data_IF_099225068597
#
_entry.id   IF_099225068597
#
_cell.length_a   1.000
_cell.length_b   1.000
_cell.length_c   1.000
_cell.angle_alpha   90.00
_cell.angle_beta   90.00
_cell.angle_gamma   90.00
#
_symmetry.space_group_name_H-M   'P 1'
#
loop_
_entity.id
_entity.type
_entity.pdbx_description
1 polymer ?
#
# COMPACT_ATOMS: atom_id res chain seq x y z
N UNK A 1 35.06 62.79 -12.64
CA UNK A 1 35.28 61.35 -11.79
C UNK A 1 33.50 61.11 -11.47
N UNK A 2 32.77 59.97 -12.33
CA UNK A 2 31.56 59.55 -12.47
C UNK A 2 30.99 58.91 -11.11
N UNK A 3 29.74 59.57 -10.89
CA UNK A 3 28.83 59.10 -9.82
C UNK A 3 27.67 58.30 -10.35
N UNK A 4 27.89 57.68 -10.78
CA UNK A 4 26.55 56.18 -11.35
C UNK A 4 25.03 57.06 -10.74
N UNK A 5 23.92 56.96 -11.75
CA UNK A 5 22.59 57.28 -11.33
C UNK A 5 21.98 55.99 -11.57
N UNK A 6 21.47 55.70 -10.72
CA UNK A 6 21.10 54.39 -10.51
C UNK A 6 19.61 54.22 -11.37
N UNK A 7 19.81 52.98 -12.38
CA UNK A 7 18.47 52.29 -13.03
C UNK A 7 17.70 51.63 -12.21
N UNK A 8 16.68 51.56 -12.04
CA UNK A 8 15.88 50.38 -11.61
C UNK A 8 15.70 49.94 -12.65
N UNK A 9 15.47 48.80 -12.76
CA UNK A 9 15.11 48.08 -13.96
C UNK A 9 14.29 47.03 -13.10
N UNK A 10 12.80 47.09 -13.51
CA UNK A 10 11.57 46.46 -13.15
C UNK A 10 11.48 45.25 -13.83
N UNK A 11 11.54 43.76 -13.27
CA UNK A 11 11.15 42.81 -13.19
C UNK A 11 10.08 42.37 -13.25
N UNK A 12 9.42 42.24 -14.65
CA UNK A 12 7.82 41.91 -14.54
C UNK A 12 7.77 40.28 -14.22
N UNK A 13 7.38 39.95 -12.74
CA UNK A 13 7.47 38.50 -12.65
C UNK A 13 5.83 37.95 -13.05
N UNK A 14 5.94 37.36 -14.08
CA UNK A 14 4.78 36.37 -15.04
C UNK A 14 4.20 35.29 -13.81
N UNK A 15 3.61 35.21 -12.83
CA UNK A 15 3.07 34.32 -11.91
C UNK A 15 1.74 33.73 -12.64
N UNK A 16 2.06 32.73 -13.83
CA UNK A 16 1.23 31.73 -14.21
C UNK A 16 0.78 30.47 -13.16
N UNK A 17 -0.16 30.69 -12.27
CA UNK A 17 -0.42 29.61 -12.08
C UNK A 17 -1.91 28.54 -12.95
N UNK A 18 -1.03 27.94 -13.91
CA UNK A 18 -1.97 27.26 -14.83
C UNK A 18 -2.27 25.78 -13.58
N UNK A 19 -3.38 25.73 -13.45
CA UNK A 19 -4.31 24.77 -12.95
C UNK A 19 -4.66 23.56 -13.43
N UNK A 20 -3.95 23.11 -13.91
CA UNK A 20 -4.02 21.65 -14.67
C UNK A 20 -4.93 20.63 -13.78
N UNK A 21 -6.07 20.04 -14.12
CA UNK A 21 -7.23 19.38 -13.75
C UNK A 21 -6.55 18.02 -14.24
N UNK A 22 -6.48 16.94 -13.51
CA UNK A 22 -5.87 15.98 -13.24
C UNK A 22 -7.23 15.22 -14.30
N UNK A 23 -6.71 14.65 -15.36
CA UNK A 23 -7.52 13.53 -16.35
C UNK A 23 -8.36 12.40 -14.90
N UNK A 24 -9.45 12.47 -15.08
CA UNK A 24 -10.49 11.62 -14.37
C UNK A 24 -9.54 9.65 -14.34
N UNK A 25 -9.09 8.93 -13.17
CA UNK A 25 -8.19 7.87 -13.64
C UNK A 25 -9.22 6.52 -14.10
N UNK A 26 -8.26 5.89 -14.90
CA UNK A 26 -9.18 4.94 -15.52
C UNK A 26 -9.69 3.69 -14.92
N UNK A 27 -10.71 3.70 -14.73
CA UNK A 27 -11.66 2.31 -14.07
C UNK A 27 -10.90 1.48 -13.64
N UNK A 28 -10.51 0.82 -12.69
CA UNK A 28 -9.63 -0.31 -12.35
C UNK A 28 -10.54 -1.60 -12.24
N UNK A 29 -10.00 -3.00 -13.11
CA UNK A 29 -10.64 -3.96 -12.86
C UNK A 29 -11.48 -3.78 -11.10
N UNK A 30 -12.34 -4.61 -10.99
CA UNK A 30 -12.67 -5.08 -9.88
C UNK A 30 -12.48 -6.22 -9.28
N UNK A 31 -11.47 -5.98 -8.41
CA UNK A 31 -11.02 -7.55 -8.02
C UNK A 31 -11.84 -8.90 -7.85
N UNK A 32 -11.55 -9.74 -8.38
CA UNK A 32 -11.74 -10.91 -8.35
C UNK A 32 -12.20 -11.45 -7.48
N UNK A 33 -12.95 -12.25 -6.81
CA UNK A 33 -12.79 -13.29 -5.43
C UNK A 33 -11.90 -14.54 -5.25
N UNK A 34 -10.66 -14.08 -4.30
CA UNK A 34 -9.26 -15.01 -4.50
C UNK A 34 -10.10 -16.59 -4.18
N UNK A 35 -9.46 -17.42 -4.58
CA UNK A 35 -9.40 -18.64 -4.42
C UNK A 35 -8.99 -19.34 -2.97
N UNK A 36 -8.09 -18.08 -2.51
CA UNK A 36 -7.64 -18.16 -0.93
C UNK A 36 -8.50 -17.79 -0.42
N UNK A 37 -9.93 -17.22 -0.30
CA UNK A 37 -10.75 -17.07 0.19
C UNK A 37 -11.49 -18.58 1.19
N UNK A 38 -11.66 -19.19 0.21
CA UNK A 38 -11.92 -21.01 0.98
C UNK A 38 -11.12 -21.60 1.21
N UNK A 39 -9.98 -21.16 1.67
CA UNK A 39 -8.90 -21.76 1.99
C UNK A 39 -8.97 -21.80 3.83
N UNK A 40 -9.51 -22.50 4.14
CA UNK A 40 -9.48 -23.16 5.57
C UNK A 40 -8.14 -22.06 6.36
N UNK A 41 -8.44 -21.55 7.58
CA UNK A 41 -7.03 -20.81 7.72
C UNK A 41 -7.12 -19.58 7.58
N UNK A 42 -6.71 -19.16 6.35
CA UNK A 42 -7.02 -17.53 6.04
C UNK A 42 -7.85 -16.83 6.25
N UNK A 43 -9.00 -16.97 6.70
CA UNK A 43 -10.21 -16.55 6.75
C UNK A 43 -10.12 -15.12 8.08
N UNK A 44 -9.04 -15.34 8.73
CA UNK A 44 -8.04 -14.92 10.12
C UNK A 44 -7.49 -13.37 9.22
N UNK A 45 -7.15 -13.31 8.31
CA UNK A 45 -6.36 -12.57 6.75
C UNK A 45 -7.04 -11.86 5.42
N UNK A 46 -7.84 -12.96 5.09
CA UNK A 46 -8.22 -12.60 3.93
C UNK A 46 -9.63 -11.60 3.66
N UNK A 47 -9.63 -10.60 3.49
CA UNK A 47 -10.95 -9.71 3.76
C UNK A 47 -10.31 -8.44 4.81
N UNK A 48 -9.56 -8.93 5.57
CA UNK A 48 -9.72 -8.00 6.81
C UNK A 48 -8.68 -6.99 5.99
N UNK A 49 -8.94 -5.72 7.09
CA UNK A 49 -8.54 -4.34 6.61
C UNK A 49 -7.08 -3.82 7.34
N UNK A 50 -6.64 -3.08 6.63
CA UNK A 50 -4.90 -3.24 7.70
C UNK A 50 -5.41 -3.13 9.28
N UNK A 51 -5.90 -2.12 9.56
CA UNK A 51 -6.09 -1.94 11.27
C UNK A 51 -6.33 -3.25 11.86
N UNK A 52 -7.28 -4.23 11.60
CA UNK A 52 -7.54 -5.67 11.51
C UNK A 52 -6.18 -6.64 11.78
N UNK A 53 -5.18 -6.63 10.43
CA UNK A 53 -4.10 -7.01 10.52
C UNK A 53 -2.90 -6.55 11.63
N UNK A 54 -2.89 -5.39 12.28
CA UNK A 54 -2.00 -4.83 12.90
C UNK A 54 -2.17 -5.60 14.43
N UNK A 55 -3.86 -5.57 14.55
CA UNK A 55 -4.37 -6.12 15.85
C UNK A 55 -3.93 -7.43 15.86
N UNK A 56 -3.59 -8.25 14.91
CA UNK A 56 -3.63 -9.58 14.42
C UNK A 56 -2.09 -9.93 14.87
N UNK A 57 -1.31 -9.33 14.47
CA UNK A 57 0.29 -9.43 13.78
C UNK A 57 1.09 -8.55 14.37
N UNK A 58 0.97 -7.48 15.25
CA UNK A 58 1.61 -6.19 15.31
C UNK A 58 1.87 -5.23 14.48
N UNK A 59 2.63 -4.22 14.23
CA UNK A 59 3.04 -3.50 13.17
C UNK A 59 3.44 -4.33 12.53
N UNK A 60 3.48 -3.81 11.15
CA UNK A 60 3.88 -4.31 9.86
C UNK A 60 5.43 -3.93 9.92
N UNK A 61 6.58 -4.70 9.47
CA UNK A 61 8.02 -4.08 8.94
C UNK A 61 7.97 -3.01 7.75
N UNK A 62 7.13 -3.15 6.92
CA UNK A 62 6.77 -2.20 5.89
C UNK A 62 5.07 -2.05 5.60
N UNK A 63 4.77 -0.75 5.29
CA UNK A 63 3.80 -0.52 4.96
C UNK A 63 3.45 0.53 3.63
N UNK A 64 3.10 -0.52 2.42
CA UNK A 64 3.53 0.94 1.19
C UNK A 64 2.38 0.75 0.74
N UNK A 65 1.62 2.49 0.77
CA UNK A 65 0.61 3.13 -0.54
C UNK A 65 1.14 3.31 -1.64
N UNK A 66 0.67 2.28 -3.04
CA UNK A 66 0.30 2.21 -4.43
C UNK A 66 -0.97 2.51 -4.90
N UNK A 67 -1.86 3.73 -4.84
CA UNK A 67 -3.01 4.02 -5.22
C UNK A 67 -3.13 3.21 -6.21
N UNK A 68 -4.25 2.41 -6.42
CA UNK A 68 -5.18 2.18 -5.51
C UNK A 68 -4.91 1.01 -4.40
N UNK A 69 -3.82 0.23 -4.46
CA UNK A 69 -3.71 -0.52 -3.59
C UNK A 69 -2.73 -0.08 -2.56
N UNK A 70 -2.79 -0.79 -1.35
CA UNK A 70 -1.28 -1.06 -0.11
C UNK A 70 -1.06 -2.24 0.10
N UNK A 71 0.11 -2.50 0.72
CA UNK A 71 1.13 -3.15 0.65
C UNK A 71 1.31 -3.57 2.27
N UNK A 72 1.23 -4.30 2.75
CA UNK A 72 1.49 -4.72 4.30
C UNK A 72 2.28 -5.71 4.45
N UNK A 73 3.83 -5.39 5.24
CA UNK A 73 4.81 -6.84 5.25
C UNK A 73 4.69 -7.03 6.43
N UNK A 74 4.54 -8.30 6.97
CA UNK A 74 5.08 -9.06 8.50
C UNK A 74 5.86 -9.93 8.28
N UNK A 75 6.55 -10.07 9.62
CA UNK A 75 7.59 -11.12 9.37
C UNK A 75 7.70 -12.24 10.80
N UNK A 76 8.19 -13.46 10.95
CA UNK A 76 8.29 -13.88 11.95
C UNK A 76 9.42 -14.67 12.00
N UNK A 77 10.47 -15.17 12.66
CA UNK A 77 11.71 -16.23 12.31
C UNK A 77 11.88 -17.13 11.21
N UNK A 78 10.29 -17.39 11.29
CA UNK A 78 10.03 -18.61 10.17
C UNK A 78 9.60 -18.08 9.03
N UNK A 79 8.89 -17.34 8.56
CA UNK A 79 8.39 -16.28 7.39
C UNK A 79 8.09 -14.74 7.00
N UNK A 80 7.71 -15.06 5.77
CA UNK A 80 7.44 -13.31 5.70
C UNK A 80 6.41 -13.54 4.73
N UNK A 81 4.73 -12.14 5.38
CA UNK A 81 3.69 -12.62 4.68
C UNK A 81 3.37 -11.32 4.03
N UNK A 82 3.23 -10.91 2.52
CA UNK A 82 3.28 -9.70 2.23
C UNK A 82 1.34 -10.04 2.17
N UNK A 83 0.74 -9.06 1.99
CA UNK A 83 -0.55 -8.66 2.46
C UNK A 83 -1.44 -7.51 1.57
N UNK A 84 -1.69 -7.59 0.53
CA UNK A 84 -1.85 -6.99 -0.88
C UNK A 84 -3.45 -6.29 -0.61
N UNK A 85 -3.63 -5.32 -0.14
CA UNK A 85 -5.15 -4.65 0.12
C UNK A 85 -5.52 -3.74 -1.15
N UNK A 86 -6.53 -4.08 -1.37
CA UNK A 86 -7.59 -2.69 -2.16
C UNK A 86 -8.81 -2.58 -1.58
N UNK A 87 -9.37 -1.43 -2.94
CA UNK A 87 -10.34 -0.95 -2.48
C UNK A 87 -11.40 -1.83 -2.46
N UNK A 88 -12.53 -2.15 -1.57
CA UNK A 88 -14.07 -2.74 -1.58
C UNK A 88 -14.73 -2.56 -2.89
N UNK A 89 -15.35 -3.29 -3.61
CA UNK A 89 -16.11 -2.75 -4.93
C UNK A 89 -17.19 -1.70 -4.03
N UNK A 90 -17.97 -1.71 -3.07
CA UNK A 90 -18.73 -0.89 -2.41
C UNK A 90 -18.13 0.41 -1.46
N UNK A 91 -16.77 0.55 -1.94
CA UNK A 91 -15.88 1.85 -1.55
C UNK A 91 -15.73 1.18 -0.08
N UNK A 92 -15.01 2.42 1.08
CA UNK A 92 -14.47 2.42 2.13
C UNK A 92 -12.97 1.42 2.11
N UNK A 93 -12.44 1.02 3.07
CA UNK A 93 -11.43 1.15 3.51
C UNK A 93 -10.49 -0.47 3.08
N UNK A 94 -9.45 -0.34 2.00
CA UNK A 94 -9.02 -1.61 1.77
C UNK A 94 -8.53 -2.48 2.58
N UNK A 95 -9.12 -3.37 1.60
CA UNK A 95 -9.12 -4.95 2.30
C UNK A 95 -8.42 -6.06 1.55
N UNK A 96 -7.94 -6.95 1.88
CA UNK A 96 -6.63 -8.02 1.97
C UNK A 96 -7.41 -9.11 0.62
N UNK A 97 -7.28 -8.75 -0.48
CA UNK A 97 -7.68 -9.46 -1.90
C UNK A 97 -6.38 -10.56 -1.93
N UNK A 98 -5.03 -10.78 -1.67
CA UNK A 98 -3.88 -11.13 -1.95
C UNK A 98 -2.84 -11.45 -0.60
N UNK A 99 -2.66 -12.73 -0.59
CA UNK A 99 -1.21 -12.97 0.09
C UNK A 99 -0.23 -13.30 -0.79
N UNK A 100 1.05 -13.44 -0.10
CA UNK A 100 1.91 -14.21 -0.39
C UNK A 100 3.03 -14.28 0.67
N UNK A 101 3.33 -15.54 0.70
CA UNK A 101 4.48 -16.40 1.72
C UNK A 101 5.70 -16.85 0.95
N UNK A 102 6.42 -16.02 2.01
CA UNK A 102 7.77 -16.74 1.72
C UNK A 102 8.72 -16.90 2.95
N UNK A 103 9.87 -17.30 2.77
CA UNK A 103 11.36 -17.32 3.80
C UNK A 103 12.31 -16.23 2.90
N UNK A 104 13.00 -15.84 4.29
CA UNK A 104 14.04 -14.96 3.95
C UNK A 104 14.85 -14.83 2.61
N UNK A 105 15.18 -16.17 2.05
CA UNK A 105 15.81 -16.43 0.71
C UNK A 105 14.96 -16.82 0.14
N UNK A 106 13.42 -16.11 -0.15
CA UNK A 106 12.90 -16.42 -1.37
C UNK A 106 11.91 -17.47 -1.26
N UNK A 107 12.81 -18.21 -1.02
CA UNK A 107 11.19 -20.08 -0.85
C UNK A 107 9.70 -19.93 -0.50
N UNK A 108 9.38 -20.60 -1.57
CA UNK A 108 8.04 -20.13 -1.09
C UNK A 108 7.11 -21.19 0.34
N UNK A 109 6.96 -20.42 1.44
CA UNK A 109 6.32 -20.99 2.40
C UNK A 109 4.40 -21.58 2.64
N UNK A 110 4.16 -22.59 2.83
CA UNK A 110 2.57 -22.46 3.20
C UNK A 110 1.99 -21.45 3.94
N UNK A 111 1.08 -20.96 3.21
CA UNK A 111 0.53 -19.59 3.41
C UNK A 111 -0.35 -19.76 4.99
N UNK A 112 -1.48 -20.78 5.66
CA UNK A 112 -1.70 -20.94 7.16
C UNK A 112 -0.52 -21.08 7.79
N UNK A 113 0.43 -22.12 7.69
CA UNK A 113 1.95 -22.25 8.61
C UNK A 113 2.14 -20.80 8.73
N UNK A 114 2.36 -19.57 7.85
CA UNK A 114 3.24 -18.59 7.99
C UNK A 114 1.87 -17.70 8.62
N UNK A 115 0.52 -17.48 8.54
CA UNK A 115 -0.02 -16.69 9.38
C UNK A 115 -0.11 -17.71 10.61
N UNK A 116 0.07 -18.93 10.99
CA UNK A 116 0.08 -18.75 12.31
C UNK A 116 1.20 -18.42 13.13
N UNK A 117 2.65 -18.90 12.32
CA UNK A 117 3.47 -18.22 12.94
C UNK A 117 3.39 -17.04 13.06
N UNK A 118 3.10 -16.21 12.15
CA UNK A 118 3.10 -14.74 12.86
C UNK A 118 2.34 -14.51 14.13
N UNK A 119 0.96 -15.20 14.34
CA UNK A 119 0.18 -14.89 15.50
C UNK A 119 1.45 -14.90 16.66
N UNK A 120 2.02 -16.02 16.34
CA UNK A 120 3.19 -16.39 17.98
C UNK A 120 4.32 -15.47 17.97
N UNK A 121 4.69 -14.80 17.13
CA UNK A 121 5.93 -14.61 16.98
C UNK A 121 6.48 -13.23 18.54
#
# INVERSE_FOLDING_TARGET
MIRKLAIFAMLPAVAGCASTIPPPAPALPTAAQSALNDVAGLDLVMGKTARQLVRLFGNPRADVSEPPARKLQFSSGACILDAYLYPSPNGGENRVTHIDTRRSDGAVVDRVSCVNALRTR
#
